data_IF_842323892000
#
_entry.id   IF_842323892000
#
_cell.length_a   1.000
_cell.length_b   1.000
_cell.length_c   1.000
_cell.angle_alpha   90.00
_cell.angle_beta   90.00
_cell.angle_gamma   90.00
#
_symmetry.space_group_name_H-M   'P 1'
#
loop_
_entity.id
_entity.type
_entity.pdbx_description
1 polymer ?
#
# COMPACT_ATOMS: atom_id res chain seq x y z
N UNK A 1 24.50 37.15 19.20
CA UNK A 1 23.89 36.19 18.13
C UNK A 1 24.61 35.54 16.77
N UNK A 2 25.20 34.32 16.39
CA UNK A 2 26.00 34.20 15.84
C UNK A 2 24.86 33.19 15.06
N UNK A 3 24.96 33.38 13.66
CA UNK A 3 24.11 32.55 12.69
C UNK A 3 24.76 30.96 12.86
N UNK A 4 24.96 29.88 13.09
CA UNK A 4 25.26 28.51 13.24
C UNK A 4 24.47 28.34 11.64
N UNK A 5 25.66 28.54 10.68
CA UNK A 5 25.56 27.51 9.02
C UNK A 5 25.19 26.73 9.11
N UNK A 6 24.11 26.59 8.70
CA UNK A 6 23.48 25.08 8.28
C UNK A 6 24.37 23.93 7.48
N UNK A 7 25.10 22.82 8.32
CA UNK A 7 25.12 21.95 7.82
C UNK A 7 24.05 21.34 6.63
N UNK A 8 24.33 21.80 5.25
CA UNK A 8 23.01 20.90 4.50
C UNK A 8 23.51 19.59 4.53
N UNK A 9 23.13 18.50 5.05
CA UNK A 9 23.44 17.03 4.67
C UNK A 9 23.34 16.63 3.69
N UNK A 10 24.04 16.82 2.95
CA UNK A 10 24.42 16.26 1.48
C UNK A 10 24.82 15.13 0.84
N UNK A 11 23.23 14.15 1.09
CA UNK A 11 23.86 12.72 0.85
C UNK A 11 23.93 12.76 -1.16
N UNK A 12 24.76 11.83 -0.95
CA UNK A 12 25.67 11.65 -2.13
C UNK A 12 24.18 10.58 -3.07
N UNK A 13 23.88 11.24 -4.39
CA UNK A 13 22.69 10.30 -5.12
C UNK A 13 23.24 9.73 -6.61
N UNK A 14 23.31 7.93 -6.69
CA UNK A 14 23.97 7.54 -7.36
C UNK A 14 23.26 6.43 -7.70
N UNK A 15 23.15 6.53 -9.44
CA UNK A 15 22.85 5.98 -10.70
C UNK A 15 23.74 4.68 -11.50
N UNK A 16 22.82 3.49 -11.60
CA UNK A 16 23.53 2.65 -12.79
C UNK A 16 23.54 3.29 -13.90
N UNK A 17 24.76 3.38 -14.60
CA UNK A 17 24.76 3.72 -16.38
C UNK A 17 24.60 2.21 -17.09
N UNK A 18 23.75 2.19 -17.69
CA UNK A 18 23.72 1.07 -18.54
C UNK A 18 23.45 1.44 -19.82
N UNK A 19 24.01 1.00 -20.56
CA UNK A 19 24.23 0.83 -22.60
C UNK A 19 23.23 -0.34 -23.27
N UNK A 20 22.85 0.39 -24.06
CA UNK A 20 22.00 -1.05 -24.84
C UNK A 20 23.15 -1.06 -25.72
N UNK A 21 23.85 -0.37 -26.61
CA UNK A 21 25.17 -1.07 -27.47
C UNK A 21 26.11 -1.10 -27.05
N UNK A 22 27.34 -2.51 -26.85
CA UNK A 22 28.42 -3.07 -26.50
C UNK A 22 29.55 -2.21 -26.70
N UNK A 23 29.42 -1.72 -27.99
CA UNK A 23 30.41 -0.65 -28.38
C UNK A 23 30.36 1.16 -28.12
N UNK A 24 29.71 1.42 -28.12
CA UNK A 24 29.11 2.66 -26.88
C UNK A 24 29.83 2.31 -25.58
N UNK A 25 29.42 1.47 -25.25
CA UNK A 25 30.01 1.00 -23.72
C UNK A 25 31.50 0.91 -23.24
N UNK A 26 31.89 0.10 -24.56
CA UNK A 26 33.99 -0.18 -24.54
C UNK A 26 33.94 1.73 -24.68
N UNK A 27 33.65 2.61 -25.85
CA UNK A 27 33.48 3.61 -26.11
C UNK A 27 34.18 4.75 -24.69
N UNK A 28 32.84 4.81 -23.60
CA UNK A 28 32.71 5.25 -23.01
C UNK A 28 33.79 4.43 -21.33
N UNK A 29 34.08 3.32 -21.46
CA UNK A 29 34.57 2.87 -20.47
C UNK A 29 36.09 3.31 -20.66
N UNK A 30 36.30 3.42 -22.13
CA UNK A 30 37.54 3.70 -22.48
C UNK A 30 37.64 4.97 -22.18
N UNK A 31 36.98 6.21 -22.41
CA UNK A 31 37.36 7.91 -22.28
C UNK A 31 37.19 7.56 -20.49
N UNK A 32 36.66 7.03 -19.70
CA UNK A 32 36.64 6.95 -18.04
C UNK A 32 37.92 6.57 -17.43
N UNK A 33 38.79 5.41 -18.59
CA UNK A 33 39.83 5.19 -17.81
C UNK A 33 40.79 5.81 -18.44
N UNK A 34 41.12 6.74 -18.97
CA UNK A 34 42.21 7.28 -20.03
C UNK A 34 41.41 9.14 -19.51
N UNK A 35 40.59 9.05 -18.75
CA UNK A 35 40.58 10.37 -17.99
C UNK A 35 40.18 11.40 -19.61
N UNK A 36 39.88 10.96 -20.32
CA UNK A 36 39.80 12.13 -21.60
C UNK A 36 38.57 12.35 -21.96
N UNK A 37 38.18 13.69 -22.34
CA UNK A 37 37.18 14.16 -22.43
C UNK A 37 36.20 14.40 -21.62
N UNK A 38 36.38 14.36 -20.39
CA UNK A 38 35.28 14.37 -19.10
C UNK A 38 35.43 15.29 -18.58
N UNK A 39 36.84 16.69 -18.71
CA UNK A 39 36.89 18.20 -18.27
C UNK A 39 36.64 18.78 -19.41
N UNK A 40 36.62 18.71 -20.86
CA UNK A 40 36.40 19.24 -21.60
C UNK A 40 34.77 19.43 -21.67
N UNK A 41 34.32 18.83 -21.20
CA UNK A 41 32.46 18.66 -21.52
C UNK A 41 32.43 17.25 -22.62
N UNK A 42 33.24 16.36 -23.49
CA UNK A 42 32.80 15.37 -24.63
C UNK A 42 32.22 14.16 -23.58
N UNK A 43 31.77 13.90 -22.46
CA UNK A 43 30.56 13.28 -21.72
C UNK A 43 29.82 13.93 -21.18
N UNK A 44 28.38 14.74 -21.74
CA UNK A 44 27.10 14.81 -20.80
C UNK A 44 26.04 14.65 -20.49
N UNK A 45 25.21 14.82 -19.55
CA UNK A 45 24.02 14.33 -19.60
C UNK A 45 23.36 15.60 -18.89
N UNK A 46 22.04 15.59 -20.13
CA UNK A 46 21.07 16.53 -19.46
C UNK A 46 19.78 16.21 -19.83
N UNK A 47 18.74 16.68 -18.65
CA UNK A 47 17.70 15.87 -18.31
C UNK A 47 16.59 17.63 -18.27
N UNK A 48 16.39 17.83 -19.79
CA UNK A 48 15.09 19.37 -19.85
C UNK A 48 13.91 19.40 -19.16
N UNK A 49 13.31 18.25 -18.66
CA UNK A 49 11.53 18.26 -18.60
C UNK A 49 11.34 17.52 -17.22
N UNK A 50 11.20 16.53 -17.52
CA UNK A 50 10.90 15.04 -16.58
C UNK A 50 11.46 14.43 -15.54
N UNK A 51 12.72 14.60 -15.41
CA UNK A 51 13.59 13.89 -14.42
C UNK A 51 13.62 12.14 -15.57
N UNK A 52 12.87 11.90 -15.85
CA UNK A 52 12.77 10.14 -16.52
C UNK A 52 13.60 10.60 -18.07
N UNK A 53 13.57 11.30 -18.76
CA UNK A 53 14.02 11.18 -20.37
C UNK A 53 15.01 12.40 -20.22
N UNK A 54 15.95 11.95 -20.73
CA UNK A 54 17.39 12.62 -20.73
C UNK A 54 18.19 12.59 -22.52
N UNK A 55 19.48 13.24 -22.58
CA UNK A 55 20.12 13.11 -23.25
C UNK A 55 21.07 12.78 -23.13
N UNK A 56 22.32 11.93 -23.23
CA UNK A 56 23.41 11.85 -23.60
C UNK A 56 24.39 12.02 -24.57
N UNK A 57 25.14 13.41 -24.42
CA UNK A 57 26.19 13.15 -25.53
C UNK A 57 27.40 12.59 -25.30
N UNK A 58 28.05 12.47 -26.23
CA UNK A 58 29.54 11.66 -26.60
C UNK A 58 30.17 12.40 -28.10
N UNK A 59 31.47 13.07 -27.66
CA UNK A 59 32.04 12.82 -28.77
C UNK A 59 31.39 13.87 -30.14
N UNK A 60 30.00 14.66 -29.47
CA UNK A 60 29.63 15.64 -30.08
C UNK A 60 28.24 14.65 -30.69
N UNK A 61 28.01 13.35 -30.63
CA UNK A 61 26.89 12.31 -31.00
C UNK A 61 25.86 12.50 -29.71
N UNK A 62 24.41 12.63 -30.04
CA UNK A 62 23.12 12.40 -29.30
C UNK A 62 22.53 11.33 -28.79
N UNK A 63 22.75 10.56 -27.19
CA UNK A 63 22.00 9.36 -27.46
C UNK A 63 20.63 9.75 -26.18
N UNK A 64 19.65 8.71 -26.87
CA UNK A 64 18.66 9.18 -25.48
C UNK A 64 18.94 8.30 -24.71
N UNK A 65 18.64 8.49 -23.69
CA UNK A 65 18.71 8.31 -21.83
C UNK A 65 17.27 8.33 -21.40
N UNK A 66 16.90 7.10 -21.02
CA UNK A 66 15.54 6.63 -19.89
C UNK A 66 15.98 5.96 -18.80
N UNK A 67 15.53 6.89 -17.98
CA UNK A 67 15.73 6.90 -16.04
C UNK A 67 14.13 5.72 -15.88
N UNK A 68 15.22 4.37 -15.38
CA UNK A 68 14.14 3.67 -15.23
C UNK A 68 14.22 2.82 -13.57
N UNK A 69 13.41 2.68 -12.73
CA UNK A 69 13.35 1.97 -11.85
C UNK A 69 13.86 0.70 -11.54
N UNK A 70 15.10 0.17 -11.04
CA UNK A 70 15.17 -1.16 -10.61
C UNK A 70 14.40 -1.51 -10.00
N UNK A 71 13.93 -3.00 -10.15
CA UNK A 71 13.26 -4.23 -9.57
C UNK A 71 14.06 -4.62 -8.02
N UNK A 72 14.88 -4.33 -7.77
CA UNK A 72 16.00 -4.52 -6.64
C UNK A 72 16.84 -3.27 -6.07
N UNK A 73 16.79 -3.02 -4.68
CA UNK A 73 17.61 -2.23 -4.33
C UNK A 73 18.82 -2.52 -4.49
N UNK A 74 20.07 -1.93 -4.53
CA UNK A 74 21.33 -2.36 -4.86
C UNK A 74 22.09 -1.18 -4.14
N UNK A 75 22.96 -1.79 -3.15
CA UNK A 75 23.47 -1.41 -1.75
C UNK A 75 25.16 -1.28 -2.21
N UNK A 76 25.79 0.21 -2.04
CA UNK A 76 27.16 0.48 -2.38
C UNK A 76 27.96 0.70 -1.37
N UNK A 77 29.32 0.04 -1.34
CA UNK A 77 29.86 0.18 -0.65
C UNK A 77 31.64 0.55 -0.67
N UNK A 78 31.99 0.92 0.17
CA UNK A 78 33.74 1.47 -0.18
C UNK A 78 34.16 0.44 0.88
N UNK A 79 35.28 0.18 0.41
CA UNK A 79 36.52 -0.27 1.41
C UNK A 79 38.03 0.31 0.83
N UNK A 80 39.06 -0.03 2.28
CA UNK A 80 40.61 0.03 1.89
C UNK A 80 41.05 -0.58 2.20
N UNK A 81 41.00 -1.73 2.87
CA UNK A 81 41.35 -3.44 3.01
C UNK A 81 40.54 -4.50 2.87
N UNK A 82 39.48 -4.31 1.84
CA UNK A 82 39.56 -5.52 0.94
C UNK A 82 38.39 -6.28 2.23
N UNK A 83 38.14 -6.08 3.49
CA UNK A 83 37.85 -6.89 4.77
C UNK A 83 36.59 -6.42 4.80
N UNK A 84 36.35 -4.84 5.33
CA UNK A 84 35.59 -4.12 6.14
C UNK A 84 35.05 -3.54 5.39
N UNK A 85 33.85 -2.89 4.30
CA UNK A 85 32.68 -2.46 3.52
C UNK A 85 32.16 -1.63 4.30
N UNK A 86 32.16 -0.32 4.14
CA UNK A 86 31.27 1.00 4.42
C UNK A 86 30.21 1.31 3.62
N UNK A 87 28.85 0.96 4.17
CA UNK A 87 27.98 1.65 2.74
C UNK A 87 27.98 3.03 2.70
N UNK A 88 27.91 3.48 1.29
CA UNK A 88 28.06 5.30 0.89
C UNK A 88 26.68 5.10 0.46
N UNK A 89 25.91 4.22 -0.45
CA UNK A 89 23.91 4.64 -0.59
C UNK A 89 23.69 3.55 -1.26
N UNK A 90 22.69 3.62 -1.80
CA UNK A 90 21.54 2.86 -2.17
C UNK A 90 20.56 3.09 -3.64
N UNK A 91 21.41 2.38 -4.72
CA UNK A 91 20.80 2.98 -5.95
C UNK A 91 20.10 1.74 -6.44
N UNK A 92 18.36 2.56 -6.56
CA UNK A 92 16.84 2.14 -6.71
C UNK A 92 17.00 2.51 -8.52
N UNK A 93 17.63 2.87 -9.35
CA UNK A 93 17.31 3.36 -10.60
C UNK A 93 18.86 3.29 -11.22
N UNK A 94 17.90 3.20 -12.82
CA UNK A 94 18.82 2.67 -13.59
C UNK A 94 19.00 4.06 -14.94
N UNK A 95 19.58 4.71 -15.52
CA UNK A 95 20.24 5.50 -16.82
C UNK A 95 20.14 4.64 -18.07
N UNK A 96 19.30 3.71 -18.90
CA UNK A 96 19.17 3.76 -20.07
C UNK A 96 19.96 4.04 -20.85
N UNK A 97 20.83 3.89 -21.62
CA UNK A 97 21.37 4.85 -22.96
C UNK A 97 21.05 3.90 -24.34
N UNK A 98 20.63 4.85 -25.39
CA UNK A 98 20.88 4.14 -26.29
C UNK A 98 19.32 3.54 -26.90
N UNK A 99 18.50 3.95 -26.26
CA UNK A 99 16.88 3.03 -26.70
C UNK A 99 16.42 4.11 -28.25
N UNK A 100 16.18 3.07 -29.03
CA UNK A 100 15.77 3.45 -30.28
C UNK A 100 14.33 4.25 -30.12
N UNK A 101 13.55 3.21 -29.15
CA UNK A 101 11.85 3.88 -28.52
C UNK A 101 12.13 3.59 -26.94
N UNK A 102 10.92 4.79 -27.17
CA UNK A 102 11.01 4.94 -25.23
C UNK A 102 10.09 3.39 -24.52
N UNK A 103 10.81 3.25 -23.36
CA UNK A 103 10.19 2.17 -22.89
C UNK A 103 8.94 2.03 -22.78
N UNK A 104 8.64 0.54 -22.71
CA UNK A 104 6.94 0.48 -22.08
C UNK A 104 6.49 0.49 -21.05
N UNK A 105 7.68 0.36 -20.08
CA UNK A 105 7.05 0.36 -18.81
C UNK A 105 8.22 1.31 -18.16
N UNK A 106 8.13 1.98 -16.84
CA UNK A 106 8.81 3.10 -15.98
C UNK A 106 9.55 1.94 -15.03
N UNK A 107 9.79 0.03 -14.93
CA UNK A 107 10.56 -0.37 -14.58
C UNK A 107 11.46 -1.01 -15.38
N UNK A 108 12.97 -1.67 -15.00
CA UNK A 108 13.42 -2.47 -15.98
C UNK A 108 12.77 -3.80 -15.59
N UNK A 109 12.83 -4.63 -16.06
CA UNK A 109 12.21 -6.33 -16.26
C UNK A 109 13.39 -6.83 -15.50
N UNK A 110 14.34 -6.30 -15.87
CA UNK A 110 15.82 -6.85 -15.31
C UNK A 110 16.82 -6.36 -13.80
N UNK A 111 17.52 -7.15 -13.37
CA UNK A 111 18.07 -6.76 -12.33
C UNK A 111 19.35 -6.12 -12.60
N UNK A 112 20.55 -6.01 -11.98
CA UNK A 112 21.87 -5.79 -12.45
C UNK A 112 22.88 -7.13 -12.66
N UNK A 113 22.35 -8.21 -11.91
CA UNK A 113 23.11 -9.56 -11.51
C UNK A 113 22.50 -10.49 -12.93
N UNK A 114 23.45 -11.48 -13.59
CA UNK A 114 22.66 -12.04 -14.13
C UNK A 114 20.96 -12.89 -13.63
N UNK A 115 21.52 -13.17 -12.72
CA UNK A 115 20.69 -14.49 -11.65
C UNK A 115 19.30 -13.68 -11.79
N UNK A 116 19.61 -12.14 -11.79
CA UNK A 116 18.11 -11.57 -11.44
C UNK A 116 17.44 -10.95 -12.65
N UNK A 117 17.25 -11.43 -13.92
CA UNK A 117 16.61 -11.17 -15.23
C UNK A 117 15.40 -11.86 -15.07
N UNK A 118 14.70 -10.51 -15.47
CA UNK A 118 12.85 -10.75 -15.39
C UNK A 118 12.89 -11.19 -13.20
N UNK A 119 13.46 -10.34 -12.47
CA UNK A 119 13.36 -10.12 -11.22
C UNK A 119 11.54 -10.35 -10.63
N UNK A 120 10.78 -9.63 -11.05
CA UNK A 120 9.42 -9.31 -10.87
C UNK A 120 8.60 -10.49 -10.90
N UNK A 121 9.05 -10.85 -12.31
CA UNK A 121 8.03 -12.51 -12.78
C UNK A 121 8.65 -13.51 -12.03
N UNK A 122 9.95 -13.41 -12.10
CA UNK A 122 10.40 -14.96 -11.49
C UNK A 122 10.78 -15.64 -9.92
N UNK A 123 11.29 -14.30 -9.10
CA UNK A 123 11.98 -14.29 -7.78
C UNK A 123 10.88 -13.59 -6.79
N UNK A 124 9.87 -12.35 -7.01
CA UNK A 124 9.18 -11.43 -6.28
C UNK A 124 8.28 -12.01 -6.23
N UNK A 125 7.14 -12.21 -4.90
CA UNK A 125 6.25 -13.02 -4.60
C UNK A 125 5.32 -12.15 -5.43
N UNK A 126 4.49 -12.65 -6.09
CA UNK A 126 2.92 -11.79 -7.02
C UNK A 126 2.50 -11.76 -5.75
N UNK A 127 1.56 -10.20 -5.52
CA UNK A 127 0.88 -9.95 -4.80
C UNK A 127 -0.17 -10.69 -5.76
N UNK A 128 -1.40 -10.90 -5.17
CA UNK A 128 -2.63 -11.32 -5.70
C UNK A 128 -3.29 -10.27 -5.91
N UNK A 129 -3.99 -10.45 -7.10
CA UNK A 129 -4.93 -9.08 -7.42
C UNK A 129 -6.68 -9.18 -6.83
N UNK A 130 -6.00 -8.39 -5.51
CA UNK A 130 -7.57 -8.43 -5.17
C UNK A 130 -8.57 -7.82 -5.24
N UNK A 131 -9.94 -7.91 -5.84
CA UNK A 131 -11.35 -7.32 -5.79
C UNK A 131 -11.63 -5.80 -5.43
N UNK A 132 -10.96 -4.79 -5.81
CA UNK A 132 -11.00 -3.71 -5.33
C UNK A 132 -12.60 -3.40 -4.23
N UNK A 133 -13.64 -3.82 -4.78
CA UNK A 133 -14.85 -4.27 -4.05
C UNK A 133 -15.02 -5.12 -2.58
N UNK A 134 -14.35 -6.52 -2.87
CA UNK A 134 -14.10 -7.22 -1.74
C UNK A 134 -13.36 -6.52 -0.74
N UNK A 135 -12.14 -5.65 -1.04
CA UNK A 135 -11.23 -4.50 -0.61
C UNK A 135 -12.46 -3.90 0.64
N UNK A 136 -12.80 -2.90 -0.04
CA UNK A 136 -13.77 -2.06 0.34
C UNK A 136 -14.71 -2.64 1.21
N UNK A 137 -15.69 -3.78 0.65
CA UNK A 137 -16.24 -4.26 2.84
C UNK A 137 -15.71 -4.77 3.53
N UNK A 138 -14.21 -5.23 3.35
CA UNK A 138 -13.40 -5.76 4.43
C UNK A 138 -13.05 -4.89 5.42
N UNK A 139 -12.92 -3.34 4.57
CA UNK A 139 -12.49 -2.24 5.36
C UNK A 139 -13.78 -1.47 5.79
N UNK A 140 -14.86 -1.50 5.26
CA UNK A 140 -16.28 -1.06 5.79
C UNK A 140 -16.75 -2.23 7.51
N UNK A 141 -16.07 -3.59 6.85
CA UNK A 141 -16.62 -4.49 8.25
C UNK A 141 -15.20 -4.28 9.00
N UNK A 142 -14.33 -4.02 9.13
CA UNK A 142 -13.40 -3.58 10.33
C UNK A 142 -12.86 -2.50 10.40
N UNK A 143 -13.84 -1.26 9.91
CA UNK A 143 -13.95 -0.12 10.68
C UNK A 143 -15.56 -0.22 11.64
N UNK A 144 -16.21 -0.94 11.52
CA UNK A 144 -17.36 -1.57 12.10
C UNK A 144 -17.01 -2.14 13.67
N UNK A 145 -16.01 -3.41 13.44
CA UNK A 145 -15.32 -3.81 14.11
C UNK A 145 -14.83 -2.97 15.72
N UNK A 146 -13.87 -2.15 14.59
CA UNK A 146 -13.08 -1.06 15.28
C UNK A 146 -14.12 -0.08 16.50
N UNK A 147 -15.33 -0.14 16.05
CA UNK A 147 -16.25 0.89 16.55
C UNK A 147 -17.00 0.30 17.56
N UNK A 148 -16.74 -1.04 17.94
CA UNK A 148 -18.03 -2.23 18.66
C UNK A 148 -18.83 -2.61 18.32
N UNK A 149 -18.90 -2.22 16.26
CA UNK A 149 -20.03 -2.89 15.72
C UNK A 149 -19.79 -4.26 15.44
N UNK A 150 -20.71 -5.48 15.02
CA UNK A 150 -20.30 -6.28 14.24
C UNK A 150 -20.22 -6.27 12.87
N UNK A 151 -19.63 -7.26 12.39
CA UNK A 151 -19.46 -7.25 10.84
C UNK A 151 -20.86 -7.22 10.21
N UNK A 152 -21.28 -7.11 9.28
CA UNK A 152 -22.69 -7.09 8.04
C UNK A 152 -23.28 -8.42 8.30
N UNK A 153 -24.06 -8.99 8.79
CA UNK A 153 -24.56 -9.61 8.47
C UNK A 153 -24.44 -10.92 10.02
N UNK A 154 -23.63 -10.67 11.16
CA UNK A 154 -23.04 -10.97 12.38
C UNK A 154 -23.73 -9.91 13.28
N UNK A 155 -24.04 -10.72 14.41
CA UNK A 155 -24.11 -9.79 15.61
C UNK A 155 -23.67 -10.46 16.74
N UNK A 156 -23.12 -9.84 17.68
CA UNK A 156 -22.10 -10.39 19.06
C UNK A 156 -22.73 -9.92 20.08
N UNK A 157 -23.09 -10.88 20.79
CA UNK A 157 -23.88 -11.23 22.59
C UNK A 157 -23.18 -11.61 23.29
N UNK A 158 -22.42 -10.57 24.16
CA UNK A 158 -22.06 -10.49 25.34
C UNK A 158 -22.70 -11.48 26.51
N UNK A 159 -22.08 -12.26 26.99
CA UNK A 159 -23.01 -13.73 27.91
C UNK A 159 -22.52 -13.65 29.03
N UNK A 160 -22.55 -13.11 30.18
CA UNK A 160 -22.21 -13.10 31.50
C UNK A 160 -22.45 -13.78 32.25
N UNK A 161 -22.32 -14.95 32.72
CA UNK A 161 -22.60 -16.32 33.48
C UNK A 161 -21.90 -16.28 34.72
N UNK A 162 -22.22 -16.21 36.00
CA UNK A 162 -22.02 -16.20 37.04
C UNK A 162 -22.08 -18.04 37.51
N UNK A 163 -21.26 -18.64 38.26
CA UNK A 163 -20.84 -19.88 38.71
C UNK A 163 -21.62 -19.95 40.05
N UNK A 164 -23.17 -20.32 39.72
CA UNK A 164 -23.68 -20.25 41.32
C UNK A 164 -23.90 -21.42 41.84
N UNK A 165 -23.24 -21.70 43.03
CA UNK A 165 -23.09 -22.74 43.63
C UNK A 165 -24.55 -22.56 44.66
N UNK A 166 -25.28 -24.22 44.32
CA UNK A 166 -26.38 -24.97 45.48
C UNK A 166 -25.90 -24.79 46.74
N UNK A 167 -26.13 -24.06 47.36
CA UNK A 167 -25.99 -24.50 49.30
C UNK A 167 -26.17 -25.59 49.83
N UNK A 168 -27.48 -26.52 49.36
CA UNK A 168 -27.88 -27.30 49.82
C UNK A 168 -27.21 -28.46 49.20
N UNK A 169 -27.00 -28.59 47.88
CA UNK A 169 -26.23 -29.84 47.51
C UNK A 169 -24.73 -30.03 47.12
N UNK A 170 -24.05 -28.22 47.60
CA UNK A 170 -22.72 -28.21 47.04
C UNK A 170 -22.37 -28.08 45.80
N UNK A 171 -23.23 -28.06 44.49
CA UNK A 171 -23.48 -28.71 42.92
C UNK A 171 -23.04 -27.04 42.86
N UNK A 172 -21.98 -26.67 41.41
CA UNK A 172 -21.55 -25.49 41.19
C UNK A 172 -22.67 -25.35 39.51
N UNK A 173 -23.09 -24.72 38.94
CA UNK A 173 -23.47 -24.74 38.14
C UNK A 173 -23.27 -23.20 37.23
N UNK A 174 -22.62 -23.00 35.87
CA UNK A 174 -22.57 -21.75 35.24
C UNK A 174 -24.46 -21.42 35.03
N UNK A 175 -24.55 -20.03 35.79
CA UNK A 175 -26.28 -19.23 35.08
C UNK A 175 -25.67 -17.87 34.40
N UNK A 176 -26.85 -17.67 33.76
CA UNK A 176 -26.92 -16.66 33.25
C UNK A 176 -26.74 -15.39 34.30
N UNK A 177 -26.42 -14.33 34.04
CA UNK A 177 -26.43 -13.20 34.88
C UNK A 177 -28.20 -13.29 34.91
N UNK A 178 -29.05 -12.67 36.11
CA UNK A 178 -30.35 -11.63 35.24
C UNK A 178 -29.87 -10.10 35.12
N UNK A 179 -30.20 -10.07 34.40
CA UNK A 179 -29.89 -8.33 34.08
C UNK A 179 -30.18 -7.70 34.89
N UNK A 180 -28.80 -6.78 35.56
CA UNK A 180 -28.89 -5.49 36.23
C UNK A 180 -30.52 -4.82 36.19
N UNK A 181 -31.09 -4.04 37.31
CA UNK A 181 -32.03 -3.04 36.84
C UNK A 181 -31.89 -1.91 36.37
N UNK A 182 -32.00 -1.27 35.43
CA UNK A 182 -31.65 -0.56 34.41
C UNK A 182 -31.52 0.67 35.29
N UNK A 183 -30.90 1.90 36.02
CA UNK A 183 -30.93 2.78 36.86
C UNK A 183 -32.29 3.60 36.29
N UNK A 184 -33.22 3.99 36.61
CA UNK A 184 -34.21 4.99 36.17
C UNK A 184 -33.38 6.48 35.69
N UNK A 185 -34.00 6.93 35.17
CA UNK A 185 -33.36 8.41 35.00
C UNK A 185 -33.56 9.25 36.00
N UNK A 186 -32.33 9.48 36.50
CA UNK A 186 -32.28 11.05 37.57
C UNK A 186 -32.95 12.35 37.26
N UNK A 187 -33.95 12.32 37.65
CA UNK A 187 -34.76 14.32 37.35
C UNK A 187 -34.05 14.83 37.58
N UNK A 188 -33.51 15.57 36.74
CA UNK A 188 -32.96 16.62 36.29
C UNK A 188 -32.97 17.59 37.14
N UNK A 189 -31.89 18.34 37.50
CA UNK A 189 -32.18 19.53 39.21
C UNK A 189 -30.44 20.23 38.74
N UNK A 190 -30.90 21.20 38.85
CA UNK A 190 -30.81 22.58 38.91
C UNK A 190 -29.54 22.77 37.11
N UNK A 191 -29.64 24.23 36.61
CA UNK A 191 -28.68 24.74 36.06
C UNK A 191 -27.41 25.05 37.18
N UNK A 192 -26.50 25.44 36.08
CA UNK A 192 -24.72 26.11 36.10
C UNK A 192 -24.36 26.76 34.95
N UNK A 193 -24.71 27.97 34.23
CA UNK A 193 -23.38 28.39 33.37
C UNK A 193 -22.30 28.38 33.54
N UNK A 194 -21.77 28.49 32.46
CA UNK A 194 -20.08 28.39 32.09
C UNK A 194 -20.04 28.77 30.81
N UNK A 195 -19.59 29.71 29.84
CA UNK A 195 -19.91 30.08 28.62
C UNK A 195 -18.59 29.73 27.95
N UNK A 196 -19.24 30.21 26.34
CA UNK A 196 -18.11 30.01 25.64
C UNK A 196 -18.69 30.12 24.18
N UNK A 197 -18.43 31.16 23.04
CA UNK A 197 -19.37 31.32 21.93
C UNK A 197 -18.78 30.49 20.81
N UNK A 198 -19.77 29.53 19.97
CA UNK A 198 -20.27 29.26 18.92
C UNK A 198 -19.32 29.88 17.79
N UNK A 199 -18.56 29.31 17.03
CA UNK A 199 -17.76 30.04 15.67
C UNK A 199 -18.83 29.55 14.71
N UNK A 200 -19.44 30.45 13.60
CA UNK A 200 -20.16 29.71 13.06
C UNK A 200 -19.32 29.84 11.26
N UNK A 201 -19.09 28.87 10.98
CA UNK A 201 -18.77 28.55 9.40
C UNK A 201 -20.18 29.01 8.29
N UNK A 202 -19.38 30.06 7.15
CA UNK A 202 -20.55 30.99 6.75
C UNK A 202 -20.97 30.01 5.30
N UNK A 203 -22.41 30.06 4.82
CA UNK A 203 -22.76 29.65 3.78
C UNK A 203 -22.17 30.44 2.63
N UNK A 204 -21.74 30.27 1.58
CA UNK A 204 -22.30 31.29 0.39
C UNK A 204 -22.83 29.97 -1.03
N UNK A 205 -24.16 30.60 -1.26
CA UNK A 205 -24.17 31.02 -2.63
C UNK A 205 -24.49 29.48 -4.00
N UNK A 206 -25.29 28.73 -4.42
CA UNK A 206 -25.41 28.75 -5.48
C UNK A 206 -25.39 29.20 -6.76
N UNK A 207 -24.81 28.82 -7.75
CA UNK A 207 -25.31 29.97 -8.82
C UNK A 207 -24.49 28.22 -10.06
N UNK A 208 -25.20 27.88 -11.08
CA UNK A 208 -24.52 27.81 -12.78
C UNK A 208 -24.62 26.78 -13.55
N UNK A 209 -25.85 25.49 -13.77
CA UNK A 209 -26.22 25.00 -14.95
C UNK A 209 -25.06 23.84 -15.63
N UNK A 210 -26.07 22.87 -15.85
CA UNK A 210 -25.78 22.27 -17.39
C UNK A 210 -25.08 20.71 -17.71
N UNK A 211 -25.77 20.16 -18.32
CA UNK A 211 -25.12 18.65 -19.03
C UNK A 211 -24.62 18.01 -18.93
N UNK A 212 -24.15 16.56 -19.66
CA UNK A 212 -25.96 15.92 -20.08
C UNK A 212 -24.69 14.55 -20.64
N UNK A 213 -25.93 13.42 -20.81
CA UNK A 213 -26.16 12.22 -21.61
C UNK A 213 -25.24 11.63 -20.98
N UNK A 214 -25.45 9.36 -20.47
CA UNK A 214 -25.45 8.63 -21.15
C UNK A 214 -24.71 7.50 -21.60
N UNK A 215 -25.03 6.76 -21.68
CA UNK A 215 -26.19 5.79 -20.98
C UNK A 215 -25.91 4.33 -21.48
N UNK A 216 -25.83 2.73 -20.90
CA UNK A 216 -26.07 1.53 -20.89
C UNK A 216 -25.71 0.53 -20.29
N UNK A 217 -26.36 -0.36 -19.37
CA UNK A 217 -26.66 -1.28 -19.12
C UNK A 217 -26.75 -2.73 -19.55
N UNK A 218 -25.98 -3.62 -20.08
CA UNK A 218 -26.40 -5.27 -20.90
C UNK A 218 -26.12 -6.36 -19.85
N UNK A 219 -27.61 -7.01 -20.08
CA UNK A 219 -28.04 -8.00 -18.84
C UNK A 219 -27.89 -9.49 -19.28
N UNK A 220 -27.77 -10.38 -18.97
CA UNK A 220 -28.05 -11.90 -19.22
C UNK A 220 -28.34 -12.83 -18.22
N UNK A 221 -29.42 -13.40 -18.79
CA UNK A 221 -30.02 -14.57 -17.58
C UNK A 221 -29.83 -15.60 -16.71
N UNK A 222 -29.65 -16.01 -16.16
CA UNK A 222 -29.21 -17.40 -15.54
C UNK A 222 -30.17 -18.82 -15.83
N UNK A 223 -29.40 -20.04 -15.71
CA UNK A 223 -29.87 -21.12 -16.09
C UNK A 223 -30.26 -22.07 -14.54
N UNK A 224 -30.79 -22.92 -14.84
CA UNK A 224 -31.41 -24.03 -14.03
C UNK A 224 -30.14 -25.28 -13.50
N UNK A 225 -30.74 -25.65 -12.18
CA UNK A 225 -30.24 -27.25 -11.89
C UNK A 225 -30.89 -27.87 -10.31
N UNK A 226 -31.49 -29.05 -10.78
CA UNK A 226 -32.10 -29.79 -9.53
C UNK A 226 -31.37 -30.28 -8.67
N UNK A 227 -31.87 -30.58 -7.51
CA UNK A 227 -30.97 -31.00 -6.31
C UNK A 227 -30.49 -32.93 -6.37
N UNK A 228 -29.68 -33.07 -5.36
CA UNK A 228 -29.61 -34.01 -4.55
C UNK A 228 -29.25 -34.02 -3.30
N UNK A 229 -29.12 -35.18 -2.40
CA UNK A 229 -29.57 -35.81 -1.00
C UNK A 229 -28.54 -35.54 0.07
N UNK A 230 -28.45 -35.62 1.09
CA UNK A 230 -28.21 -35.74 2.53
C UNK A 230 -27.50 -36.59 2.53
N UNK A 231 -26.30 -36.64 3.63
CA UNK A 231 -26.23 -36.66 5.09
C UNK A 231 -25.24 -36.06 5.69
N UNK A 232 -25.32 -35.73 7.04
CA UNK A 232 -24.15 -35.78 8.07
C UNK A 232 -24.58 -36.78 8.95
N UNK A 233 -23.39 -36.87 10.05
CA UNK A 233 -22.80 -36.22 10.71
C UNK A 233 -21.24 -35.93 11.91
N UNK A 234 -20.47 -35.28 11.77
CA UNK A 234 -19.66 -34.53 12.82
C UNK A 234 -18.92 -35.42 14.18
N UNK A 235 -17.81 -34.76 14.47
CA UNK A 235 -17.04 -34.87 16.03
C UNK A 235 -16.21 -33.20 15.43
N UNK A 236 -15.95 -32.88 16.46
CA UNK A 236 -16.23 -32.22 18.04
C UNK A 236 -16.34 -30.90 18.43
N UNK A 237 -15.41 -30.31 18.61
CA UNK A 237 -15.56 -28.68 19.08
C UNK A 237 -14.29 -28.04 19.18
N UNK A 238 -13.62 -26.84 19.31
CA UNK A 238 -13.57 -25.98 20.30
C UNK A 238 -14.43 -24.08 20.47
N UNK A 239 -14.48 -24.11 21.17
CA UNK A 239 -14.23 -22.47 21.48
C UNK A 239 -14.87 -21.62 20.36
N UNK A 240 -16.64 -20.96 20.60
CA UNK A 240 -17.00 -20.34 19.70
C UNK A 240 -17.56 -18.71 20.26
N UNK A 241 -17.11 -17.89 20.09
CA UNK A 241 -18.14 -16.58 19.94
C UNK A 241 -19.60 -16.76 19.06
N UNK A 242 -20.07 -16.52 19.54
CA UNK A 242 -21.49 -17.03 18.67
C UNK A 242 -21.91 -15.68 18.28
N UNK A 243 -21.67 -14.91 16.76
CA UNK A 243 -22.48 -14.53 15.73
C UNK A 243 -23.55 -15.57 15.35
N UNK A 244 -24.81 -14.18 15.57
CA UNK A 244 -25.81 -15.09 14.71
C UNK A 244 -26.18 -14.09 13.62
N UNK A 245 -26.76 -14.73 12.59
CA UNK A 245 -27.12 -13.87 11.35
C UNK A 245 -28.99 -13.54 11.76
N UNK A 246 -29.20 -12.09 11.35
CA UNK A 246 -30.31 -11.82 11.91
C UNK A 246 -31.59 -12.33 10.88
N UNK A 247 -32.50 -12.75 11.16
CA UNK A 247 -33.94 -13.25 10.77
C UNK A 247 -34.76 -12.12 9.86
N UNK A 248 -34.65 -12.03 8.75
CA UNK A 248 -35.26 -11.39 8.33
C UNK A 248 -36.82 -11.89 7.63
N UNK A 249 -37.77 -11.36 8.36
CA UNK A 249 -38.96 -12.07 7.95
C UNK A 249 -39.86 -11.71 7.01
N UNK A 250 -40.56 -12.16 6.24
CA UNK A 250 -41.98 -12.22 4.93
C UNK A 250 -42.66 -12.14 5.21
N UNK A 251 -43.52 -11.53 4.64
CA UNK A 251 -44.69 -11.32 4.98
C UNK A 251 -45.94 -12.35 4.78
#
# INVERSE_FOLDING_TARGET
MTAKAGTSNVQEEQFLLRFVDPSLAERVKKALREETHIEDGGLQLNFPDCGRVGQMQLEGVNYRVDLLDLPTVVESYKTLDDINLVKTGDVGQVLLVGGNTPPSQTESLNGVTAPMQNARKRHFKQVPKVDPQVVSKVEADLFGILRGHAPLGYEFYDVEEEYVVDPETGAGSWQKCKPAPTPAPTPAAGAIEAGGQPVQPNAETQEGAAAGAGGNEDTPAPPSATPDNVKTPKVKKPRQSKAKPSNATPT
#
